data_IF_542420860584
#
_entry.id   IF_542420860584
#
_cell.length_a   1.000
_cell.length_b   1.000
_cell.length_c   1.000
_cell.angle_alpha   90.00
_cell.angle_beta   90.00
_cell.angle_gamma   90.00
#
_symmetry.space_group_name_H-M   'P 1'
#
loop_
_entity.id
_entity.type
_entity.pdbx_description
1 polymer ?
#
# COMPACT_ATOMS: atom_id res chain seq x y z
N UNK A 1 19.79 11.43 91.48
CA UNK A 1 20.15 12.50 90.61
C UNK A 1 19.97 12.27 88.98
N UNK A 2 18.41 12.68 88.70
CA UNK A 2 18.19 11.95 87.40
C UNK A 2 18.25 12.83 86.29
N UNK A 3 18.58 12.32 85.08
CA UNK A 3 18.95 12.10 83.71
C UNK A 3 18.50 12.00 82.98
N UNK A 4 17.14 11.78 82.00
CA UNK A 4 16.33 11.41 81.31
C UNK A 4 17.17 11.51 79.77
N UNK A 5 16.68 10.56 78.81
CA UNK A 5 16.76 11.36 77.40
C UNK A 5 16.57 9.76 76.57
N UNK A 6 15.42 9.88 75.80
CA UNK A 6 14.37 9.39 74.87
C UNK A 6 15.11 9.62 73.84
N UNK A 7 15.80 8.54 72.86
CA UNK A 7 15.79 9.24 71.51
C UNK A 7 15.05 8.47 70.63
N UNK A 8 13.82 9.53 70.11
CA UNK A 8 12.91 9.20 68.93
C UNK A 8 14.61 9.17 68.05
N UNK A 9 13.84 7.97 66.84
CA UNK A 9 14.33 7.86 65.77
C UNK A 9 13.58 8.51 64.34
N UNK A 10 14.38 9.66 63.75
CA UNK A 10 13.49 10.56 62.83
C UNK A 10 13.06 9.64 61.44
N UNK A 11 11.91 9.75 61.79
CA UNK A 11 10.89 9.55 60.59
C UNK A 11 10.95 10.22 59.18
N UNK A 12 12.21 9.73 58.16
CA UNK A 12 12.82 10.69 56.90
C UNK A 12 11.50 10.70 56.12
N UNK A 13 10.40 11.78 56.01
CA UNK A 13 8.84 11.77 55.28
C UNK A 13 9.73 12.15 54.21
N UNK A 14 9.39 11.10 53.26
CA UNK A 14 9.79 11.31 51.93
C UNK A 14 8.38 12.27 51.28
N UNK A 15 8.40 13.36 50.76
CA UNK A 15 7.85 14.22 50.52
C UNK A 15 7.30 13.44 48.28
N UNK A 16 6.62 12.86 48.70
CA UNK A 16 5.82 12.11 47.34
C UNK A 16 5.18 13.45 46.88
N UNK A 17 5.68 14.05 46.26
CA UNK A 17 5.28 15.36 45.00
C UNK A 17 4.87 14.52 44.12
N UNK A 18 3.44 14.01 44.47
CA UNK A 18 2.21 13.86 43.06
C UNK A 18 2.29 14.91 43.12
N UNK A 19 3.32 15.50 41.32
CA UNK A 19 2.73 15.91 40.62
C UNK A 19 1.48 15.15 39.91
N UNK A 20 0.57 16.24 39.90
CA UNK A 20 -0.97 15.66 39.41
C UNK A 20 -1.03 14.98 38.05
N UNK A 21 -0.65 13.93 37.63
CA UNK A 21 -0.98 13.23 36.55
C UNK A 21 -2.50 13.42 36.13
N UNK A 22 -2.83 14.72 35.51
CA UNK A 22 -4.11 14.69 34.98
C UNK A 22 -4.20 13.60 34.24
N UNK A 23 -5.12 12.65 34.64
CA UNK A 23 -5.37 11.89 33.53
C UNK A 23 -6.29 12.34 32.23
N UNK A 24 -5.37 13.00 31.25
CA UNK A 24 -6.21 13.71 30.45
C UNK A 24 -6.47 11.89 29.55
N UNK A 25 -7.79 12.02 29.51
CA UNK A 25 -8.64 11.07 28.50
C UNK A 25 -7.76 10.71 27.29
N UNK A 26 -6.80 10.22 26.72
CA UNK A 26 -6.18 9.96 25.35
C UNK A 26 -7.37 10.47 24.58
N UNK A 27 -6.83 11.82 23.72
CA UNK A 27 -7.67 12.20 22.77
C UNK A 27 -7.74 10.83 21.40
N UNK A 28 -8.49 10.32 21.32
CA UNK A 28 -8.56 9.11 20.31
C UNK A 28 -7.81 9.78 18.74
N UNK A 29 -7.47 10.83 18.74
CA UNK A 29 -6.55 10.86 17.87
C UNK A 29 -4.75 11.10 18.25
N UNK A 30 -4.63 11.19 18.99
CA UNK A 30 -3.36 11.04 19.77
C UNK A 30 -2.92 9.31 19.20
N UNK A 31 -3.45 8.34 19.36
CA UNK A 31 -3.14 7.29 18.60
C UNK A 31 -2.48 7.47 16.69
N UNK A 32 -3.19 8.14 16.24
CA UNK A 32 -2.98 8.47 15.07
C UNK A 32 -2.06 9.56 14.88
N UNK A 33 -1.63 10.25 15.67
CA UNK A 33 -0.87 11.18 15.45
C UNK A 33 0.63 10.25 15.54
N UNK A 34 0.98 9.35 16.88
CA UNK A 34 1.83 9.39 17.37
C UNK A 34 2.23 8.11 15.84
N UNK A 35 0.99 7.17 14.98
CA UNK A 35 1.72 6.90 13.98
C UNK A 35 1.78 7.78 12.83
N UNK A 36 1.63 8.63 12.25
CA UNK A 36 2.18 9.77 11.61
C UNK A 36 3.37 10.42 12.29
N UNK A 37 3.20 10.49 13.12
CA UNK A 37 4.86 10.66 13.48
C UNK A 37 5.97 9.66 13.53
N UNK A 38 5.22 8.37 14.12
CA UNK A 38 6.49 7.20 13.62
C UNK A 38 6.89 6.99 12.45
N UNK A 39 6.43 7.18 11.33
CA UNK A 39 6.50 7.23 9.69
C UNK A 39 6.84 8.37 9.26
N UNK A 40 6.92 9.64 9.44
CA UNK A 40 8.03 10.99 9.12
C UNK A 40 9.06 11.50 10.04
N UNK A 41 9.43 10.39 11.08
CA UNK A 41 10.00 10.94 12.18
C UNK A 41 10.44 12.32 12.83
N UNK A 42 8.99 12.68 12.77
CA UNK A 42 9.10 14.19 13.59
C UNK A 42 8.38 13.83 15.09
N UNK A 43 8.50 14.80 15.62
CA UNK A 43 7.66 14.60 17.35
C UNK A 43 6.19 15.12 16.90
N UNK A 44 5.30 14.42 17.50
CA UNK A 44 4.40 14.58 17.44
C UNK A 44 3.69 15.76 17.56
N UNK A 45 4.19 16.99 18.47
CA UNK A 45 3.79 18.20 17.83
C UNK A 45 3.87 18.52 16.63
N UNK A 46 4.76 18.21 15.59
CA UNK A 46 4.77 18.53 13.98
C UNK A 46 3.62 17.79 13.55
N UNK A 47 2.79 17.34 13.96
CA UNK A 47 1.00 16.77 13.37
C UNK A 47 0.50 17.24 13.68
N UNK A 48 -0.38 17.98 12.68
CA UNK A 48 -1.79 18.52 12.93
C UNK A 48 -2.85 17.21 12.36
N UNK A 49 -3.59 17.38 13.09
CA UNK A 49 -5.18 16.90 12.07
C UNK A 49 -5.96 18.25 11.39
N UNK A 50 -6.12 17.67 9.96
CA UNK A 50 -7.26 18.50 9.17
C UNK A 50 -8.43 18.34 9.21
N UNK A 51 -8.62 17.60 8.89
CA UNK A 51 -10.21 17.34 8.61
C UNK A 51 -10.69 15.34 8.85
N UNK A 52 -11.71 15.46 9.07
CA UNK A 52 -12.22 14.27 8.50
C UNK A 52 -13.01 14.00 7.01
N UNK A 53 -12.86 13.00 6.32
CA UNK A 53 -12.98 13.32 4.72
C UNK A 53 -14.28 11.46 4.97
N UNK A 54 -15.26 12.00 3.80
CA UNK A 54 -15.96 10.48 3.93
C UNK A 54 -15.27 9.86 2.15
N UNK A 55 -15.31 8.97 1.78
CA UNK A 55 -14.87 7.91 0.48
C UNK A 55 -15.43 6.58 1.26
N UNK A 56 -16.29 6.39 -0.22
CA UNK A 56 -16.84 4.83 -0.58
C UNK A 56 -17.97 4.40 0.96
N UNK A 57 -18.20 5.46 1.88
CA UNK A 57 -18.66 5.16 3.03
C UNK A 57 -17.70 4.81 4.06
N UNK A 58 -16.70 4.95 4.16
CA UNK A 58 -15.99 5.28 5.02
C UNK A 58 -14.82 6.37 5.45
N UNK A 59 -14.74 6.28 6.77
CA UNK A 59 -14.39 8.08 7.44
C UNK A 59 -12.10 7.77 7.38
N UNK A 60 -12.28 8.86 6.69
CA UNK A 60 -10.64 8.55 6.83
C UNK A 60 -10.55 10.21 7.18
N UNK A 61 -9.48 10.27 7.98
CA UNK A 61 -9.16 10.75 8.96
C UNK A 61 -7.15 11.92 8.06
N UNK A 62 -7.09 12.79 7.82
CA UNK A 62 -6.81 13.54 7.00
C UNK A 62 -5.96 14.29 8.68
N UNK A 63 -4.01 14.07 8.18
CA UNK A 63 -3.36 14.67 8.88
C UNK A 63 -2.28 15.38 8.30
N UNK A 64 -1.26 16.13 8.48
CA UNK A 64 -0.15 17.20 8.22
C UNK A 64 0.75 17.36 8.57
N UNK A 65 1.85 17.27 8.27
CA UNK A 65 3.09 18.06 8.69
C UNK A 65 3.83 19.19 7.32
N UNK A 66 5.23 19.27 7.73
CA UNK A 66 5.15 20.89 6.68
C UNK A 66 5.55 20.17 5.26
N UNK A 67 5.76 18.73 5.07
CA UNK A 67 6.08 18.14 3.42
C UNK A 67 5.28 17.67 3.11
N UNK A 68 4.07 16.92 4.24
CA UNK A 68 3.13 15.36 3.61
C UNK A 68 2.06 15.78 3.86
N UNK A 69 0.89 15.27 3.39
CA UNK A 69 -0.83 14.76 3.52
C UNK A 69 -0.73 13.57 3.94
N UNK A 70 -1.38 13.33 4.67
CA UNK A 70 -1.26 11.63 5.82
C UNK A 70 -2.70 11.49 5.48
N UNK A 71 -3.27 10.44 4.94
CA UNK A 71 -4.75 9.61 5.15
C UNK A 71 -4.76 8.38 6.15
N UNK A 72 -5.59 8.45 6.49
CA UNK A 72 -5.99 6.97 7.55
C UNK A 72 -7.25 6.71 7.44
N UNK A 73 -7.51 5.40 7.85
CA UNK A 73 -8.64 5.47 7.97
C UNK A 73 -8.81 4.70 9.44
N UNK A 74 -9.93 4.33 9.96
CA UNK A 74 -10.88 4.71 11.44
C UNK A 74 -9.89 3.27 11.88
N UNK A 75 -9.39 2.31 11.74
CA UNK A 75 -8.51 1.62 12.15
C UNK A 75 -6.86 1.90 12.21
N UNK A 76 -6.49 3.16 11.65
CA UNK A 76 -5.44 3.96 12.16
C UNK A 76 -4.59 2.79 10.81
N UNK A 77 -5.08 2.98 9.77
CA UNK A 77 -3.85 2.18 8.82
C UNK A 77 -4.03 2.95 7.84
N UNK A 78 -2.83 3.77 7.05
CA UNK A 78 -2.40 4.63 6.31
C UNK A 78 -3.27 4.34 4.82
N UNK A 79 -3.58 5.31 4.47
CA UNK A 79 -4.41 4.74 3.19
C UNK A 79 -3.88 5.68 2.08
N UNK A 80 -3.15 6.76 2.56
CA UNK A 80 -2.57 7.60 1.07
C UNK A 80 -1.47 8.53 1.87
N UNK A 81 -0.27 8.50 1.60
CA UNK A 81 0.73 9.74 2.11
C UNK A 81 1.07 10.63 0.43
N UNK A 82 0.89 11.42 0.73
CA UNK A 82 1.36 12.15 -0.44
C UNK A 82 1.96 13.88 -0.27
N UNK A 83 3.26 14.20 -0.90
CA UNK A 83 3.67 15.74 -1.18
C UNK A 83 2.77 16.99 -0.96
N UNK A 84 2.75 17.94 -0.40
CA UNK A 84 1.55 18.91 -0.37
C UNK A 84 2.43 19.69 -1.43
N UNK A 85 3.51 19.89 -1.67
CA UNK A 85 3.93 20.60 -3.24
C UNK A 85 4.24 19.90 -3.74
N UNK A 86 4.04 19.65 -5.34
CA UNK A 86 4.77 18.80 -6.55
C UNK A 86 6.08 19.16 -6.43
N UNK A 87 7.36 18.48 -6.54
CA UNK A 87 8.13 18.42 -6.32
C UNK A 87 8.99 18.94 -7.57
N UNK A 88 9.95 20.01 -7.52
CA UNK A 88 10.33 20.72 -8.81
C UNK A 88 11.03 19.68 -9.74
N UNK A 89 10.92 19.82 -10.96
CA UNK A 89 11.19 19.28 -11.94
C UNK A 89 12.80 19.77 -12.72
N UNK A 90 13.54 20.19 -11.65
CA UNK A 90 14.58 20.30 -12.70
C UNK A 90 15.76 19.36 -13.43
N UNK A 91 16.61 20.00 -13.74
CA UNK A 91 17.42 18.92 -14.52
C UNK A 91 18.21 18.04 -13.91
N UNK A 92 17.05 16.82 -13.48
CA UNK A 92 17.59 15.86 -12.56
C UNK A 92 18.49 14.59 -12.92
N UNK A 93 19.08 13.91 -11.70
CA UNK A 93 20.28 12.76 -12.37
C UNK A 93 19.31 11.61 -12.53
N UNK A 94 19.22 10.69 -13.42
CA UNK A 94 18.70 9.50 -12.96
C UNK A 94 18.80 9.14 -11.28
N UNK A 95 18.32 8.32 -10.29
CA UNK A 95 18.46 7.54 -9.15
C UNK A 95 19.61 6.49 -9.85
N UNK A 96 20.02 5.79 -8.83
CA UNK A 96 20.51 4.63 -8.90
C UNK A 96 19.64 3.94 -8.57
N UNK A 97 19.26 2.14 -9.24
CA UNK A 97 18.25 1.15 -8.83
C UNK A 97 18.52 0.58 -7.20
N UNK A 98 19.95 0.87 -6.70
CA UNK A 98 20.26 0.19 -5.54
C UNK A 98 19.67 1.03 -4.28
N UNK A 99 20.00 2.61 -4.81
CA UNK A 99 19.37 3.68 -3.62
C UNK A 99 17.78 3.98 -3.66
N UNK A 100 16.85 3.36 -5.27
CA UNK A 100 15.66 3.10 -4.96
C UNK A 100 15.19 2.20 -4.22
N UNK A 101 15.69 1.02 -4.51
CA UNK A 101 15.36 0.03 -3.15
C UNK A 101 15.59 0.31 -2.18
N UNK A 102 17.00 0.76 -1.18
CA UNK A 102 16.95 0.97 -0.10
C UNK A 102 15.76 1.60 0.21
N UNK A 103 15.87 2.70 0.07
CA UNK A 103 14.38 3.76 -0.07
C UNK A 103 12.98 3.32 -0.29
N UNK A 104 12.60 2.88 -1.25
CA UNK A 104 11.35 1.81 -0.93
C UNK A 104 11.31 0.65 -0.12
N UNK A 105 12.57 0.06 0.39
CA UNK A 105 12.51 -0.82 1.38
C UNK A 105 12.33 0.15 3.16
N UNK A 106 12.87 1.00 3.17
CA UNK A 106 12.42 2.07 4.23
C UNK A 106 11.78 2.27 4.41
N UNK A 107 10.44 3.09 3.53
CA UNK A 107 9.37 3.25 3.63
C UNK A 107 8.62 2.28 3.83
N UNK A 108 8.35 1.08 3.45
CA UNK A 108 8.01 -0.62 3.65
C UNK A 108 7.69 -0.33 5.00
N UNK A 109 9.07 -0.73 5.72
CA UNK A 109 9.54 -0.83 6.94
C UNK A 109 8.56 0.73 8.26
N UNK A 110 9.06 1.62 7.88
CA UNK A 110 7.99 3.09 8.05
C UNK A 110 6.39 2.20 8.33
N UNK A 111 6.22 1.85 7.33
CA UNK A 111 4.45 1.84 7.07
C UNK A 111 4.49 0.43 8.58
N UNK A 112 5.65 0.17 8.36
CA UNK A 112 5.19 -1.41 9.30
C UNK A 112 4.72 -2.40 8.56
N UNK A 113 5.60 -2.24 7.07
CA UNK A 113 5.27 -3.79 6.61
C UNK A 113 6.65 -4.57 6.37
N UNK A 114 6.49 -5.71 6.40
CA UNK A 114 7.67 -6.60 6.05
C UNK A 114 8.34 -6.59 4.66
N UNK A 115 9.15 -6.05 3.81
CA UNK A 115 9.73 -6.31 2.66
C UNK A 115 9.60 -7.76 2.21
N UNK A 116 10.16 -8.57 2.87
CA UNK A 116 10.50 -9.97 2.62
C UNK A 116 9.22 -10.59 2.57
N UNK A 117 8.03 -10.46 2.65
CA UNK A 117 6.61 -10.78 2.45
C UNK A 117 5.84 -10.36 1.25
N UNK A 118 6.53 -9.09 0.62
CA UNK A 118 6.04 -8.35 -0.61
C UNK A 118 6.89 -8.81 -1.77
N UNK A 119 6.42 -8.94 -2.86
CA UNK A 119 7.08 -9.13 -4.17
C UNK A 119 7.02 -7.16 -5.03
N UNK A 120 8.75 -6.89 -4.70
CA UNK A 120 8.29 -5.57 -4.90
C UNK A 120 9.01 -5.35 -7.24
N UNK A 121 8.18 -4.69 -7.42
CA UNK A 121 9.05 -3.98 -8.96
C UNK A 121 8.65 -2.45 -9.48
N UNK A 122 9.70 -2.28 -10.06
CA UNK A 122 9.87 -1.03 -11.02
C UNK A 122 9.68 -0.89 -11.92
N UNK A 123 8.54 0.34 -12.22
CA UNK A 123 8.65 0.60 -13.42
C UNK A 123 9.43 2.29 -13.89
N UNK A 124 10.13 2.20 -14.96
CA UNK A 124 10.08 3.86 -15.36
C UNK A 124 8.95 4.31 -16.57
N UNK A 125 8.45 5.34 -16.31
CA UNK A 125 8.00 6.31 -17.26
C UNK A 125 8.72 7.34 -17.69
N UNK A 126 9.25 6.68 -18.96
CA UNK A 126 10.40 8.06 -18.82
C UNK A 126 9.74 9.47 -19.80
N UNK A 127 8.30 9.16 -20.06
CA UNK A 127 7.04 10.23 -20.88
C UNK A 127 7.33 11.13 -19.37
N UNK A 128 6.99 11.20 -17.74
CA UNK A 128 6.59 11.33 -17.10
C UNK A 128 7.56 11.91 -16.01
N UNK A 129 9.14 11.57 -16.22
CA UNK A 129 10.22 11.50 -15.34
C UNK A 129 9.75 10.98 -14.03
N UNK A 130 9.24 9.81 -13.58
CA UNK A 130 9.00 8.80 -12.73
C UNK A 130 8.82 7.93 -12.80
N UNK A 131 9.43 7.10 -11.40
CA UNK A 131 9.56 5.68 -11.35
C UNK A 131 8.21 5.52 -10.13
N UNK A 132 7.99 4.23 -10.80
CA UNK A 132 6.40 3.63 -9.99
C UNK A 132 7.20 2.38 -8.89
N UNK A 133 7.14 2.53 -7.99
CA UNK A 133 7.25 1.19 -7.68
C UNK A 133 5.84 0.02 -6.92
N UNK A 134 5.64 -1.04 -7.39
CA UNK A 134 4.55 -1.93 -6.88
C UNK A 134 4.94 -2.58 -5.76
N UNK A 135 4.66 -2.78 -4.68
CA UNK A 135 4.93 -3.99 -3.45
C UNK A 135 3.38 -4.69 -3.54
N UNK A 136 3.87 -6.18 -4.04
CA UNK A 136 2.56 -6.94 -3.71
C UNK A 136 2.76 -7.73 -2.57
N UNK A 137 1.81 -8.10 -1.70
CA UNK A 137 1.66 -9.18 -0.62
C UNK A 137 1.34 -10.63 -0.71
N UNK A 138 2.54 -11.54 -0.64
CA UNK A 138 2.47 -12.36 -0.99
C UNK A 138 1.42 -13.78 0.19
N UNK A 139 0.89 -14.46 0.33
CA UNK A 139 0.08 -15.60 1.38
C UNK A 139 0.50 -16.66 0.64
N UNK A 140 2.01 -17.30 1.11
CA UNK A 140 2.00 -18.59 0.04
C UNK A 140 2.38 -18.25 -1.02
N UNK A 141 1.97 -18.88 -2.19
CA UNK A 141 1.65 -18.80 -3.69
C UNK A 141 1.54 -17.81 -4.33
N UNK A 142 -0.22 -17.29 -3.40
CA UNK A 142 -1.22 -16.58 -3.85
C UNK A 142 -0.68 -14.91 -3.24
N UNK A 143 -1.54 -13.91 -4.63
CA UNK A 143 -1.26 -12.33 -4.31
C UNK A 143 -2.44 -12.27 -3.17
N UNK A 144 -2.47 -11.62 -2.01
CA UNK A 144 -3.58 -11.38 -1.18
C UNK A 144 -4.37 -10.18 -1.97
N UNK A 145 -4.07 -9.35 -2.73
CA UNK A 145 -4.50 -7.73 -2.97
C UNK A 145 -4.34 -6.28 -2.36
N UNK A 146 -3.32 -7.02 -0.95
CA UNK A 146 -3.02 -6.03 -0.34
C UNK A 146 -1.66 -5.26 -1.26
N UNK A 147 -1.68 -4.01 -1.45
CA UNK A 147 -0.18 -3.43 -2.36
C UNK A 147 -0.05 -1.94 -1.57
N UNK A 148 1.18 -2.14 -1.73
CA UNK A 148 1.52 -0.72 -1.80
C UNK A 148 2.65 -0.09 -3.00
N UNK A 149 1.66 0.87 -3.21
CA UNK A 149 2.32 1.80 -4.43
C UNK A 149 3.13 2.96 -3.78
N UNK A 150 4.08 3.25 -4.73
CA UNK A 150 5.22 4.36 -3.95
C UNK A 150 5.36 4.49 -5.37
N UNK A 151 5.63 6.08 -5.75
CA UNK A 151 5.91 7.36 -6.63
C UNK A 151 6.64 8.13 -6.44
N UNK A 152 7.70 8.19 -7.62
CA UNK A 152 9.15 8.81 -7.30
C UNK A 152 9.20 9.87 -8.52
N UNK A 153 9.78 10.70 -8.43
CA UNK A 153 10.82 11.52 -9.48
C UNK A 153 11.90 10.63 -9.99
N UNK A 154 12.05 10.71 -10.87
CA UNK A 154 13.30 10.03 -11.23
C UNK A 154 14.50 10.07 -10.76
N UNK A 155 14.74 11.70 -9.64
CA UNK A 155 15.78 11.61 -9.11
C UNK A 155 15.67 10.66 -7.38
N UNK A 156 14.60 10.41 -7.35
CA UNK A 156 14.08 9.12 -6.13
C UNK A 156 13.53 9.84 -5.08
N UNK A 157 13.06 11.26 -5.30
CA UNK A 157 12.40 12.07 -4.73
C UNK A 157 10.88 11.51 -4.58
N UNK A 158 10.48 10.88 -2.96
CA UNK A 158 8.98 10.75 -2.94
C UNK A 158 7.98 11.65 -3.59
N UNK A 159 7.06 11.06 -3.95
CA UNK A 159 5.80 11.89 -4.92
C UNK A 159 4.52 11.64 -3.67
N UNK A 160 4.31 9.96 -3.89
CA UNK A 160 3.12 9.46 -2.90
C UNK A 160 3.33 8.28 -2.77
N UNK A 161 2.56 7.38 -1.87
CA UNK A 161 2.32 6.29 -1.11
C UNK A 161 1.12 6.05 -1.63
N UNK A 162 0.39 4.90 -1.87
CA UNK A 162 -1.18 4.47 -1.96
C UNK A 162 -0.98 3.33 -1.29
N UNK A 163 -2.00 2.71 -0.09
CA UNK A 163 -2.18 1.57 0.29
C UNK A 163 -3.46 0.47 -0.12
N UNK A 164 -3.47 -0.35 -0.43
CA UNK A 164 -4.45 -1.05 -0.78
C UNK A 164 -4.77 -2.10 0.31
N UNK A 165 -6.35 -2.25 1.06
CA UNK A 165 -6.34 -3.33 2.23
C UNK A 165 -7.26 -4.03 1.52
N UNK A 166 -7.04 -6.06 1.97
CA UNK A 166 -8.16 -6.77 1.48
C UNK A 166 -7.99 -7.38 2.26
N UNK A 167 -8.93 -8.06 2.41
CA UNK A 167 -9.12 -9.37 3.94
C UNK A 167 -8.33 -10.80 2.81
N UNK A 168 -7.30 -10.88 4.08
CA UNK A 168 -6.69 -12.22 3.33
C UNK A 168 -7.86 -13.55 3.08
N UNK A 169 -8.53 -13.82 4.40
CA UNK A 169 -8.99 -15.12 4.56
C UNK A 169 -9.97 -15.13 2.82
N UNK A 170 -10.19 -14.36 2.25
CA UNK A 170 -11.14 -14.17 0.70
C UNK A 170 -10.07 -15.65 0.15
N UNK A 171 -9.00 -15.56 0.32
CA UNK A 171 -8.20 -16.71 -0.50
C UNK A 171 -8.70 -18.12 -0.01
N UNK A 172 -9.11 -18.13 1.01
CA UNK A 172 -9.78 -19.32 1.57
C UNK A 172 -11.01 -19.72 0.75
N UNK A 173 -11.84 -18.70 0.06
CA UNK A 173 -13.15 -19.46 -0.93
C UNK A 173 -12.63 -20.28 -1.67
N UNK A 174 -14.01 -21.22 -1.54
CA UNK A 174 -13.75 -22.92 -2.80
C UNK A 174 -14.16 -21.83 -3.98
N UNK A 175 -13.01 -22.07 -5.41
CA UNK A 175 -13.31 -21.85 -6.50
C UNK A 175 -14.90 -22.56 -6.89
N UNK A 176 -15.37 -22.04 -7.23
CA UNK A 176 -16.37 -22.65 -8.05
C UNK A 176 -16.35 -22.80 -9.90
N UNK A 177 -15.04 -22.26 -10.31
CA UNK A 177 -14.61 -22.40 -11.18
C UNK A 177 -12.99 -22.56 -11.46
N UNK A 178 -12.43 -24.00 -11.75
CA UNK A 178 -10.74 -24.02 -11.77
C UNK A 178 -10.18 -22.93 -12.83
N UNK A 179 -9.14 -22.76 -13.10
CA UNK A 179 -7.75 -21.96 -13.66
C UNK A 179 -8.09 -22.27 -15.09
N UNK A 180 -8.13 -23.51 -15.31
CA UNK A 180 -8.61 -24.34 -16.71
C UNK A 180 -9.81 -23.31 -17.27
N UNK A 181 -10.70 -23.62 -16.46
CA UNK A 181 -12.13 -23.05 -16.83
C UNK A 181 -12.21 -21.71 -17.39
N UNK A 182 -11.64 -20.60 -16.36
CA UNK A 182 -11.25 -19.69 -16.58
C UNK A 182 -10.64 -19.76 -17.47
N UNK A 183 -9.60 -19.88 -18.03
CA UNK A 183 -8.63 -19.41 -19.23
C UNK A 183 -9.26 -19.98 -20.53
N UNK A 184 -10.56 -21.25 -20.75
CA UNK A 184 -11.21 -21.07 -21.66
C UNK A 184 -12.15 -19.85 -21.69
N UNK A 185 -12.48 -19.16 -20.21
CA UNK A 185 -13.54 -18.36 -20.68
C UNK A 185 -12.83 -16.95 -20.87
N UNK A 186 -11.40 -17.02 -21.25
CA UNK A 186 -10.40 -15.82 -21.96
C UNK A 186 -10.58 -16.08 -23.07
N UNK A 187 -10.35 -16.99 -23.31
CA UNK A 187 -9.90 -17.40 -25.15
C UNK A 187 -11.22 -17.05 -26.02
N UNK A 188 -12.63 -17.57 -25.36
CA UNK A 188 -13.96 -17.56 -25.80
C UNK A 188 -14.13 -16.03 -26.06
N UNK A 189 -13.81 -15.65 -25.12
CA UNK A 189 -13.85 -13.89 -25.07
C UNK A 189 -13.07 -13.23 -26.13
N UNK A 190 -11.87 -13.64 -26.45
CA UNK A 190 -10.68 -13.18 -27.26
C UNK A 190 -11.18 -13.16 -28.56
N UNK A 191 -11.52 -14.35 -29.05
CA UNK A 191 -11.95 -15.04 -30.14
C UNK A 191 -13.60 -13.90 -30.87
N UNK A 192 -14.56 -13.46 -29.72
CA UNK A 192 -15.29 -12.81 -30.02
C UNK A 192 -15.09 -11.04 -29.71
N UNK A 193 -14.56 -10.80 -29.30
CA UNK A 193 -13.59 -9.16 -29.08
C UNK A 193 -13.23 -9.25 -30.52
N UNK A 194 -14.04 -7.96 -30.91
CA UNK A 194 -13.68 -7.20 -32.33
C UNK A 194 -11.79 -6.53 -32.25
N UNK A 195 -12.02 -6.08 -30.91
CA UNK A 195 -10.25 -5.43 -30.16
C UNK A 195 -9.38 -6.68 -30.20
N UNK A 196 -9.73 -7.59 -29.76
CA UNK A 196 -8.70 -9.06 -29.44
C UNK A 196 -8.41 -10.03 -30.58
N UNK A 197 -9.76 -10.24 -31.45
CA UNK A 197 -9.64 -10.90 -32.72
C UNK A 197 -8.58 -11.41 -33.55
N UNK A 198 -8.05 -9.70 -33.55
CA UNK A 198 -6.70 -9.58 -34.61
C UNK A 198 -5.68 -10.27 -34.33
N UNK A 199 -5.44 -10.14 -32.88
CA UNK A 199 -3.86 -10.81 -32.02
C UNK A 199 -4.42 -11.77 -31.67
N UNK A 200 -5.20 -13.06 -31.98
CA UNK A 200 -5.11 -14.41 -31.38
C UNK A 200 -4.40 -15.03 -31.64
N UNK A 201 -4.06 -15.08 -33.00
CA UNK A 201 -3.07 -16.25 -33.14
C UNK A 201 -1.39 -15.75 -32.62
N UNK A 202 -1.46 -14.80 -31.92
CA UNK A 202 -0.24 -14.95 -31.04
C UNK A 202 -0.56 -15.31 -29.94
N UNK A 203 -1.41 -15.17 -29.51
CA UNK A 203 -1.55 -16.47 -27.74
C UNK A 203 -1.76 -17.56 -28.49
N UNK A 204 -0.59 -18.28 -27.65
CA UNK A 204 -0.85 -19.99 -26.91
C UNK A 204 -0.95 -20.07 -25.25
N UNK A 205 -1.56 -20.99 -25.09
CA UNK A 205 -1.86 -21.56 -23.68
C UNK A 205 -0.47 -20.82 -22.83
N UNK A 206 0.54 -21.56 -23.18
CA UNK A 206 1.92 -21.26 -22.68
C UNK A 206 2.72 -19.96 -22.66
N UNK A 207 2.13 -18.52 -23.28
CA UNK A 207 2.09 -17.56 -23.32
C UNK A 207 1.48 -16.62 -22.21
N UNK A 208 0.74 -17.42 -21.88
CA UNK A 208 -0.71 -16.60 -20.99
C UNK A 208 0.18 -17.07 -19.13
N UNK A 209 0.71 -15.79 -18.85
CA UNK A 209 0.43 -16.03 -17.32
C UNK A 209 -0.14 -16.11 -16.22
N UNK A 210 -0.82 -17.09 -15.69
CA UNK A 210 -1.83 -16.74 -14.54
C UNK A 210 -1.72 -16.58 -13.25
N UNK A 211 -2.14 -16.06 -12.09
CA UNK A 211 -2.12 -16.32 -10.52
C UNK A 211 -3.38 -15.91 -9.57
N UNK A 212 -3.43 -16.40 -8.64
CA UNK A 212 -4.50 -16.04 -8.03
C UNK A 212 -3.85 -14.95 -7.04
N UNK A 213 -5.54 -14.19 -6.96
CA UNK A 213 -5.24 -12.74 -6.64
C UNK A 213 -6.52 -12.24 -5.72
N UNK A 214 -6.42 -11.26 -4.86
CA UNK A 214 -7.78 -10.40 -4.55
C UNK A 214 -7.71 -8.90 -4.83
N UNK A 215 -8.95 -9.05 -6.02
CA UNK A 215 -9.91 -7.94 -6.41
C UNK A 215 -11.21 -7.75 -5.87
N UNK A 216 -11.02 -6.39 -5.66
CA UNK A 216 -12.31 -5.68 -4.38
C UNK A 216 -12.82 -6.57 -4.02
N UNK A 217 -12.40 -7.25 -2.88
CA UNK A 217 -13.03 -8.44 -1.94
C UNK A 217 -13.03 -9.73 -2.94
N UNK A 218 -12.85 -10.14 -3.81
CA UNK A 218 -13.41 -10.88 -4.70
C UNK A 218 -11.37 -11.94 -5.31
N UNK A 219 -12.19 -12.99 -4.65
CA UNK A 219 -10.64 -14.27 -5.05
C UNK A 219 -10.92 -14.62 -6.69
N UNK A 220 -10.13 -14.05 -7.42
CA UNK A 220 -9.64 -13.73 -8.77
C UNK A 220 -8.74 -14.71 -9.57
N UNK A 221 -8.76 -14.91 -10.87
CA UNK A 221 -7.60 -15.50 -11.57
C UNK A 221 -7.23 -14.02 -13.04
N UNK A 222 -5.94 -13.71 -12.36
CA UNK A 222 -5.17 -12.46 -13.20
C UNK A 222 -4.52 -13.69 -14.09
N UNK A 223 -4.54 -12.74 -15.49
CA UNK A 223 -3.92 -13.31 -16.69
C UNK A 223 -3.37 -12.55 -17.09
N UNK A 224 -2.58 -12.50 -17.34
CA UNK A 224 -1.41 -11.32 -18.43
C UNK A 224 -0.46 -12.25 -19.55
N UNK A 225 -0.63 -11.18 -20.71
CA UNK A 225 0.39 -11.80 -21.76
C UNK A 225 0.60 -10.61 -22.29
N UNK A 226 1.38 -10.37 -23.40
CA UNK A 226 1.99 -9.38 -24.42
C UNK A 226 1.89 -9.64 -26.25
N UNK A 227 1.15 -8.45 -26.66
CA UNK A 227 0.87 -8.90 -27.92
C UNK A 227 1.56 -7.84 -28.65
N UNK A 228 1.98 -8.19 -29.63
CA UNK A 228 2.59 -7.34 -30.87
C UNK A 228 1.59 -6.47 -31.69
N UNK A 229 1.69 -5.09 -31.50
CA UNK A 229 0.60 -4.03 -31.85
C UNK A 229 1.78 -2.98 -32.87
N UNK A 230 1.13 -3.02 -33.91
CA UNK A 230 1.51 -2.70 -35.28
C UNK A 230 1.61 -1.04 -34.84
N UNK A 231 0.38 0.04 -33.56
CA UNK A 231 0.90 1.14 -33.26
C UNK A 231 1.66 1.24 -31.71
N UNK A 232 1.99 0.15 -30.93
CA UNK A 232 2.30 0.57 -29.86
C UNK A 232 3.86 -0.55 -29.59
N UNK A 233 3.76 -1.55 -30.45
CA UNK A 233 5.25 -2.27 -30.67
C UNK A 233 4.87 -3.38 -30.12
N UNK A 234 4.34 -3.26 -28.38
CA UNK A 234 4.29 -4.57 -27.57
C UNK A 234 3.34 -3.66 -26.76
N UNK A 235 2.42 -4.44 -26.08
CA UNK A 235 1.15 -4.21 -25.22
C UNK A 235 1.02 -5.11 -24.52
N UNK A 236 0.84 -4.67 -23.12
CA UNK A 236 0.96 -5.75 -21.86
C UNK A 236 -0.90 -5.72 -21.48
N UNK A 237 -1.37 -6.99 -22.20
CA UNK A 237 -2.62 -7.29 -21.44
C UNK A 237 -2.95 -7.54 -20.04
N UNK A 238 -3.80 -7.20 -19.09
CA UNK A 238 -4.05 -8.15 -18.02
C UNK A 238 -5.52 -8.11 -17.97
N UNK A 239 -6.45 -9.62 -17.58
CA UNK A 239 -7.93 -10.14 -17.41
C UNK A 239 -7.43 -9.84 -16.30
N UNK A 240 -9.08 -9.92 -16.20
CA UNK A 240 -9.51 -10.26 -13.95
C UNK A 240 -10.96 -10.98 -13.86
N UNK A 241 -10.52 -12.33 -13.83
CA UNK A 241 -11.35 -13.33 -13.84
C UNK A 241 -12.07 -13.92 -11.87
N UNK A 242 -13.43 -13.37 -12.50
CA UNK A 242 -13.96 -14.25 -10.80
C UNK A 242 -13.45 -15.68 -11.20
N UNK A 243 -13.28 -16.33 -9.78
CA UNK A 243 -13.12 -17.93 -9.46
C UNK A 243 -14.35 -18.18 -9.11
N UNK A 244 -15.20 -17.39 -8.44
CA UNK A 244 -16.94 -17.54 -8.26
C UNK A 244 -18.11 -17.60 -9.66
N UNK A 245 -17.49 -16.45 -9.99
CA UNK A 245 -18.69 -16.51 -11.42
C UNK A 245 -18.14 -16.93 -12.99
N UNK A 246 -16.75 -16.95 -13.15
CA UNK A 246 -16.07 -16.73 -14.09
C UNK A 246 -16.69 -15.03 -15.13
N UNK A 247 -16.63 -14.51 -14.44
CA UNK A 247 -17.43 -13.54 -14.88
C UNK A 247 -15.59 -12.26 -15.12
N UNK A 248 -15.32 -11.81 -16.54
CA UNK A 248 -13.90 -10.86 -16.64
C UNK A 248 -14.57 -9.47 -15.88
N UNK A 249 -13.63 -9.37 -14.65
CA UNK A 249 -14.18 -8.28 -13.76
C UNK A 249 -13.28 -6.67 -14.16
N UNK A 250 -12.32 -7.17 -15.19
CA UNK A 250 -11.18 -5.70 -15.40
C UNK A 250 -10.76 -6.54 -16.79
N UNK A 251 -10.30 -5.68 -17.54
CA UNK A 251 -9.39 -6.09 -18.46
C UNK A 251 -8.71 -4.67 -19.16
N UNK A 252 -7.11 -5.00 -19.48
CA UNK A 252 -6.86 -3.65 -20.15
C UNK A 252 -6.07 -4.32 -21.73
N UNK A 253 -6.23 -3.47 -22.70
CA UNK A 253 -6.45 -3.86 -23.80
C UNK A 253 -5.84 -2.93 -24.88
N UNK A 254 -5.48 -3.32 -25.82
CA UNK A 254 -4.92 -2.35 -27.12
C UNK A 254 -6.21 -1.38 -27.10
N UNK A 255 -5.88 0.10 -27.47
CA UNK A 255 -6.86 0.57 -28.17
C UNK A 255 -6.96 0.98 -29.32
#
# INVERSE_FOLDING_TARGET
MIRSLKYLAPVIAASFLFASCETRKPNPQDVYIFKVASFSELPDESISFVRNKTYDGRIVMEFTDDEYIYELDEAGRFLSIFVKDEPKKEDLNDVKSEVLQEKTTDYLLRLGVNPETYEITYAISSSKEQVTAVARHKSGEYFTGNNVYLQYIKDGTLISISMKYEDPAILNKQSTISMEQARKILFDYLETSELMKPYITQLSTDKISSEVDIYYGKKVYNFYFTLATANAGKFKCKYVISTETGSILSKLEPK
#
